data_IF_539518118607
#
_entry.id   IF_539518118607
#
_cell.length_a   1.000
_cell.length_b   1.000
_cell.length_c   1.000
_cell.angle_alpha   90.00
_cell.angle_beta   90.00
_cell.angle_gamma   90.00
#
_symmetry.space_group_name_H-M   'P 1'
#
loop_
_entity.id
_entity.type
_entity.pdbx_description
1 polymer ?
#
# COMPACT_ATOMS: atom_id res chain seq x y z
N UNK A 1 6.94 -24.70 7.48
CA UNK A 1 7.80 -23.34 7.95
C UNK A 1 7.30 -22.61 8.83
N UNK A 2 8.29 -22.18 9.68
CA UNK A 2 7.85 -21.29 10.39
C UNK A 2 8.08 -19.77 9.67
N UNK A 3 6.92 -19.45 9.64
CA UNK A 3 6.81 -17.87 9.38
C UNK A 3 7.62 -16.68 10.67
N UNK A 4 7.63 -17.11 11.59
CA UNK A 4 8.52 -16.17 12.16
C UNK A 4 9.80 -15.67 11.89
N UNK A 5 10.60 -16.66 11.10
CA UNK A 5 11.82 -16.14 10.77
C UNK A 5 12.36 -15.22 9.71
N UNK A 6 11.46 -15.68 8.57
CA UNK A 6 11.50 -14.44 7.14
C UNK A 6 10.71 -13.15 8.04
N UNK A 7 9.59 -13.02 8.67
CA UNK A 7 9.17 -12.26 9.50
C UNK A 7 10.17 -11.08 10.22
N UNK A 8 10.82 -11.61 10.79
CA UNK A 8 12.06 -11.53 11.56
C UNK A 8 13.00 -11.06 10.23
N UNK A 9 13.29 -11.58 9.58
CA UNK A 9 14.13 -10.90 8.54
C UNK A 9 13.94 -9.72 7.81
N UNK A 10 12.33 -9.77 7.64
CA UNK A 10 11.67 -8.50 7.25
C UNK A 10 11.74 -7.25 7.80
N UNK A 11 11.27 -7.29 9.10
CA UNK A 11 11.56 -6.26 10.31
C UNK A 11 12.71 -6.23 10.72
N UNK A 12 14.23 -7.09 10.68
CA UNK A 12 15.03 -6.42 11.08
C UNK A 12 15.88 -6.03 9.73
N UNK A 13 15.26 -5.79 8.77
CA UNK A 13 15.83 -5.29 7.42
C UNK A 13 15.40 -4.08 7.81
N UNK A 14 13.89 -4.02 7.76
CA UNK A 14 13.15 -2.50 7.74
C UNK A 14 13.75 -1.69 8.93
N UNK A 15 13.72 -2.42 10.05
CA UNK A 15 14.74 -1.58 11.10
C UNK A 15 15.77 -0.82 10.91
N UNK A 16 17.07 -1.71 10.32
CA UNK A 16 18.24 -1.61 9.74
C UNK A 16 18.10 0.00 8.60
N UNK A 17 17.07 -0.04 7.69
CA UNK A 17 16.59 0.95 7.08
C UNK A 17 15.78 2.08 7.47
N UNK A 18 15.15 2.27 8.28
CA UNK A 18 14.38 2.89 8.90
C UNK A 18 15.59 3.78 10.00
N UNK A 19 16.22 3.07 10.67
CA UNK A 19 17.48 3.60 11.49
C UNK A 19 18.59 4.50 10.68
N UNK A 20 19.32 3.67 9.52
CA UNK A 20 19.81 4.69 8.43
C UNK A 20 19.47 6.27 8.29
N UNK A 21 18.02 5.75 7.65
CA UNK A 21 17.42 6.98 7.02
C UNK A 21 17.40 8.06 8.63
N UNK A 22 17.15 7.62 10.13
CA UNK A 22 16.79 8.56 11.21
C UNK A 22 18.31 9.25 11.32
N UNK A 23 19.42 8.12 11.27
CA UNK A 23 20.83 8.54 11.44
C UNK A 23 21.76 8.79 10.92
N UNK A 24 21.59 8.54 9.77
CA UNK A 24 22.35 8.72 8.80
C UNK A 24 22.43 10.28 7.60
N UNK A 25 20.90 10.37 7.44
CA UNK A 25 20.77 11.38 6.59
C UNK A 25 20.23 12.86 7.18
N UNK A 26 20.26 13.66 6.79
CA UNK A 26 19.80 15.17 6.95
C UNK A 26 18.33 15.11 7.44
N UNK A 27 17.64 15.14 8.25
CA UNK A 27 16.43 15.30 8.39
C UNK A 27 15.39 16.57 8.01
N UNK A 28 15.93 17.72 7.60
CA UNK A 28 15.93 18.94 7.46
C UNK A 28 15.69 18.83 5.73
N UNK A 29 16.59 18.10 4.92
CA UNK A 29 16.47 18.09 3.64
C UNK A 29 14.98 17.64 3.26
N UNK A 30 14.90 18.19 2.09
CA UNK A 30 13.47 17.88 1.37
C UNK A 30 12.16 17.59 2.55
N UNK A 31 11.96 18.70 3.66
CA UNK A 31 11.24 19.10 3.88
C UNK A 31 10.80 17.73 5.39
N UNK A 32 11.58 17.33 5.66
CA UNK A 32 11.58 15.39 6.41
C UNK A 32 11.18 14.45 5.99
N UNK A 33 11.33 14.30 4.52
CA UNK A 33 11.09 13.36 4.01
C UNK A 33 11.88 12.18 4.37
N UNK A 34 12.93 12.09 4.90
CA UNK A 34 13.74 10.68 5.44
C UNK A 34 12.54 10.57 6.56
N UNK A 35 12.67 11.27 7.90
CA UNK A 35 11.62 10.97 8.74
C UNK A 35 10.39 10.48 8.25
N UNK A 36 9.85 10.79 7.70
CA UNK A 36 8.22 10.63 7.21
C UNK A 36 8.61 9.53 6.51
N UNK A 37 9.09 8.84 5.56
CA UNK A 37 9.99 7.87 4.85
C UNK A 37 9.94 6.46 6.36
N UNK A 38 10.87 6.95 7.41
CA UNK A 38 11.71 6.12 8.37
C UNK A 38 10.30 5.14 8.95
N UNK A 39 9.24 6.64 9.63
CA UNK A 39 8.28 6.67 10.51
C UNK A 39 6.89 6.04 9.82
N UNK A 40 6.35 6.47 8.65
CA UNK A 40 5.87 5.67 7.97
C UNK A 40 5.82 4.47 6.96
N UNK A 41 6.92 4.99 6.03
CA UNK A 41 6.68 4.83 4.81
C UNK A 41 7.37 3.30 4.73
N UNK A 42 8.24 2.88 5.88
CA UNK A 42 9.31 1.73 5.76
C UNK A 42 7.97 0.97 6.72
N UNK A 43 7.59 1.29 8.27
CA UNK A 43 6.40 0.41 8.63
C UNK A 43 5.31 -0.38 7.93
N UNK A 44 4.63 0.69 6.65
CA UNK A 44 3.62 0.50 6.11
C UNK A 44 4.31 -1.12 4.67
N UNK A 45 5.40 -0.49 4.65
CA UNK A 45 5.92 -1.31 3.68
C UNK A 45 6.34 -3.03 4.04
N UNK A 46 6.71 -2.94 4.77
CA UNK A 46 7.01 -3.77 5.76
C UNK A 46 5.91 -4.45 6.23
N UNK A 47 4.77 -4.22 7.28
CA UNK A 47 3.67 -4.64 7.35
C UNK A 47 2.91 -5.45 6.08
N UNK A 48 3.11 -4.66 4.80
CA UNK A 48 2.41 -5.36 3.53
C UNK A 48 3.44 -6.36 3.19
N UNK A 49 4.39 -6.31 3.22
CA UNK A 49 5.38 -7.33 2.86
C UNK A 49 4.99 -8.65 3.98
N UNK A 50 5.07 -8.48 5.36
CA UNK A 50 4.53 -9.68 5.98
C UNK A 50 3.53 -10.12 6.34
N UNK A 51 2.33 -9.30 5.67
CA UNK A 51 0.82 -9.83 5.29
C UNK A 51 0.81 -10.86 4.22
N UNK A 52 2.02 -10.81 3.25
CA UNK A 52 2.12 -11.37 1.92
C UNK A 52 2.60 -12.82 2.16
N UNK A 53 3.63 -12.56 3.59
CA UNK A 53 4.65 -13.78 3.52
C UNK A 53 3.30 -14.83 4.39
N UNK A 54 2.47 -13.51 4.91
CA UNK A 54 1.49 -15.07 6.29
C UNK A 54 0.34 -15.80 5.14
N UNK A 55 -0.03 -14.81 4.14
CA UNK A 55 -1.13 -15.23 3.42
C UNK A 55 -0.57 -16.13 1.98
N UNK A 56 0.69 -16.17 2.06
CA UNK A 56 0.96 -17.52 0.65
C UNK A 56 1.50 -18.23 1.78
N UNK A 57 2.23 -18.74 3.13
CA UNK A 57 2.21 -19.75 3.71
C UNK A 57 1.13 -20.11 4.50
N UNK A 58 -0.38 -19.30 4.06
CA UNK A 58 -1.22 -19.82 4.68
C UNK A 58 -2.03 -20.52 3.59
N UNK A 59 -2.01 -19.61 2.34
CA UNK A 59 -2.69 -20.05 1.04
C UNK A 59 -2.03 -21.02 0.48
N UNK A 60 -0.59 -21.62 0.70
CA UNK A 60 -0.40 -23.33 0.54
C UNK A 60 -0.98 -24.61 0.64
N UNK A 61 -2.42 -24.52 1.38
CA UNK A 61 -2.87 -24.90 1.18
C UNK A 61 -4.23 -25.39 0.22
N UNK A 62 -4.56 -24.33 -0.74
CA UNK A 62 -5.37 -24.84 -1.50
C UNK A 62 -5.57 -23.54 -2.35
N UNK A 63 -4.53 -23.15 -3.50
CA UNK A 63 -5.43 -21.77 -4.32
C UNK A 63 -5.75 -21.92 -5.55
N UNK A 64 -7.33 -22.68 -5.31
CA UNK A 64 -8.40 -23.06 -6.48
C UNK A 64 -9.48 -21.88 -5.96
N UNK A 65 -9.73 -21.50 -5.13
CA UNK A 65 -10.73 -20.52 -4.72
C UNK A 65 -10.79 -19.26 -4.30
N UNK A 66 -10.35 -18.25 -4.62
CA UNK A 66 -10.07 -17.30 -3.92
C UNK A 66 -10.96 -16.24 -2.73
N UNK A 67 -12.10 -16.55 -2.94
CA UNK A 67 -13.05 -16.85 -2.03
C UNK A 67 -13.23 -17.27 -0.72
N UNK A 68 -13.16 -18.42 -1.25
CA UNK A 68 -13.57 -19.74 0.42
C UNK A 68 -11.91 -19.84 1.06
N UNK A 69 -11.36 -18.84 0.50
CA UNK A 69 -9.79 -19.13 1.45
C UNK A 69 -10.04 -17.85 2.79
N UNK A 70 -11.07 -16.92 1.77
CA UNK A 70 -10.88 -16.24 3.58
C UNK A 70 -12.18 -16.94 4.24
N UNK A 71 -12.81 -18.08 4.14
CA UNK A 71 -13.53 -18.71 5.19
C UNK A 71 -12.49 -19.70 5.63
N UNK A 72 -11.74 -20.07 5.49
CA UNK A 72 -11.02 -21.55 5.82
C UNK A 72 -9.68 -21.26 6.79
N UNK A 73 -9.43 -19.33 6.52
CA UNK A 73 -8.55 -18.77 7.16
C UNK A 73 -9.02 -18.37 8.49
N UNK A 74 -10.43 -18.49 8.45
CA UNK A 74 -10.74 -18.86 10.40
C UNK A 74 -10.64 -20.44 11.03
N UNK A 75 -9.88 -21.04 10.77
CA UNK A 75 -9.94 -22.56 10.87
C UNK A 75 -8.28 -22.50 11.02
N UNK A 76 -7.80 -21.86 10.39
CA UNK A 76 -6.03 -21.65 10.26
C UNK A 76 -5.57 -20.45 11.64
N UNK A 77 -6.31 -20.43 12.34
CA UNK A 77 -5.95 -19.38 13.62
C UNK A 77 -5.34 -20.03 14.43
N UNK A 78 -4.22 -21.09 14.26
CA UNK A 78 -3.07 -21.04 14.92
C UNK A 78 -1.58 -20.53 14.41
N UNK A 79 -2.09 -19.33 14.45
CA UNK A 79 -0.88 -18.39 14.36
C UNK A 79 -0.25 -18.12 15.51
N UNK A 80 0.96 -18.80 15.27
CA UNK A 80 2.17 -18.08 16.25
C UNK A 80 2.35 -17.37 16.54
N UNK A 81 1.92 -16.56 18.13
CA UNK A 81 2.02 -15.22 18.49
C UNK A 81 3.11 -14.94 18.29
N UNK A 82 4.56 -15.23 17.64
CA UNK A 82 5.61 -14.95 17.62
C UNK A 82 5.70 -14.42 16.42
N UNK A 83 4.82 -14.49 15.55
CA UNK A 83 4.81 -13.65 13.86
C UNK A 83 4.62 -12.19 14.59
N UNK A 84 3.43 -12.01 15.36
CA UNK A 84 2.78 -11.16 15.86
C UNK A 84 3.48 -9.84 16.79
N UNK A 85 4.15 -10.53 17.30
CA UNK A 85 5.75 -9.72 18.03
C UNK A 85 6.35 -9.29 17.20
N UNK A 86 7.17 -9.74 15.98
CA UNK A 86 7.96 -8.99 15.18
C UNK A 86 7.25 -7.85 14.55
N UNK A 87 6.04 -7.45 14.57
CA UNK A 87 5.31 -6.60 13.64
C UNK A 87 4.56 -5.19 14.28
N UNK A 88 4.15 -6.18 15.50
CA UNK A 88 3.47 -5.23 16.27
C UNK A 88 4.14 -4.53 17.54
N UNK A 89 5.36 -5.04 17.92
CA UNK A 89 6.21 -4.94 19.04
C UNK A 89 7.66 -4.48 18.74
N UNK A 90 7.95 -5.35 17.36
CA UNK A 90 9.94 -5.28 17.50
C UNK A 90 9.80 -4.61 16.85
N UNK A 91 9.36 -3.77 15.55
CA UNK A 91 9.01 -3.06 14.42
C UNK A 91 8.58 -1.44 14.84
N UNK A 92 7.59 -1.44 15.61
CA UNK A 92 7.36 -0.20 16.22
C UNK A 92 8.12 0.50 17.00
N UNK A 93 8.65 -0.55 18.08
CA UNK A 93 9.88 0.22 19.09
C UNK A 93 10.82 0.32 18.80
N UNK A 94 11.48 -0.55 17.81
CA UNK A 94 12.85 -0.33 17.14
C UNK A 94 13.06 1.19 16.00
N UNK A 95 12.03 1.44 15.46
CA UNK A 95 11.45 2.70 14.92
C UNK A 95 11.57 4.08 15.76
N UNK A 96 10.79 3.87 16.73
CA UNK A 96 10.65 4.80 17.58
C UNK A 96 11.69 4.85 18.65
N UNK A 97 12.51 3.91 18.72
CA UNK A 97 14.09 3.99 19.80
C UNK A 97 15.13 4.81 19.06
N UNK A 98 14.93 4.67 17.25
CA UNK A 98 15.44 5.69 16.45
C UNK A 98 15.40 6.48 16.30
N UNK A 99 14.22 7.23 16.62
CA UNK A 99 13.39 8.26 16.66
C UNK A 99 13.85 9.09 17.99
N UNK A 100 13.88 8.48 18.89
CA UNK A 100 15.02 9.06 19.84
C UNK A 100 15.84 10.04 19.33
N UNK A 101 16.80 9.11 19.20
CA UNK A 101 17.75 9.35 18.93
C UNK A 101 18.21 10.40 17.96
N UNK A 102 17.08 11.04 16.60
CA UNK A 102 17.13 11.74 15.98
C UNK A 102 16.45 12.99 16.62
N UNK A 103 15.76 12.75 17.46
CA UNK A 103 15.09 13.89 17.98
C UNK A 103 16.10 14.53 19.24
N UNK A 104 17.52 13.56 19.54
CA UNK A 104 18.21 13.93 20.58
C UNK A 104 20.03 14.88 19.15
N UNK A 105 19.10 14.49 18.24
CA UNK A 105 20.34 15.03 17.17
C UNK A 105 19.87 16.14 16.94
N UNK A 106 19.06 15.93 16.48
CA UNK A 106 18.23 17.83 15.68
C UNK A 106 16.66 18.04 16.77
N UNK A 107 17.31 18.52 18.03
CA UNK A 107 15.88 18.71 18.93
C UNK A 107 14.87 20.03 18.52
N UNK A 108 15.62 20.83 17.73
CA UNK A 108 14.96 22.41 17.02
C UNK A 108 14.32 21.95 15.85
N UNK A 109 14.67 20.53 15.47
CA UNK A 109 13.75 20.61 14.30
C UNK A 109 12.11 19.27 14.49
N UNK A 110 12.63 18.89 15.90
CA UNK A 110 11.16 18.10 15.78
C UNK A 110 10.31 19.07 17.44
N UNK A 111 11.04 19.68 17.95
CA UNK A 111 10.40 20.46 19.02
C UNK A 111 10.14 21.70 18.97
N UNK A 112 10.31 22.43 17.34
CA UNK A 112 10.01 23.81 17.00
C UNK A 112 9.14 24.92 17.87
N UNK A 113 7.73 25.02 17.87
CA UNK A 113 7.31 25.49 18.73
C UNK A 113 6.58 25.23 20.09
N UNK A 114 6.49 23.78 19.93
CA UNK A 114 6.21 23.07 21.37
C UNK A 114 6.33 21.36 21.01
N UNK A 115 6.46 20.77 22.14
CA UNK A 115 6.96 18.97 22.08
C UNK A 115 5.35 18.12 21.38
N UNK A 116 4.36 18.64 20.94
CA UNK A 116 2.87 18.30 20.33
C UNK A 116 3.15 17.19 19.08
N UNK A 117 4.90 17.52 18.14
CA UNK A 117 4.99 16.29 17.24
C UNK A 117 5.72 15.41 18.08
N UNK A 118 5.86 15.35 18.42
CA UNK A 118 6.39 13.77 19.74
C UNK A 118 5.17 12.93 19.50
N UNK A 119 3.99 13.33 19.84
CA UNK A 119 2.75 12.73 20.00
C UNK A 119 2.46 12.06 18.91
N UNK A 120 2.94 12.72 17.74
CA UNK A 120 2.84 12.16 16.33
C UNK A 120 3.32 11.15 15.70
N UNK A 121 4.87 10.97 16.53
CA UNK A 121 5.71 10.17 15.78
C UNK A 121 4.96 8.33 16.32
N UNK A 122 4.70 7.87 17.41
CA UNK A 122 4.07 6.99 18.04
C UNK A 122 2.90 6.77 16.98
N UNK A 123 1.78 7.62 16.70
CA UNK A 123 0.38 7.66 16.03
C UNK A 123 0.94 7.55 14.62
N UNK A 124 1.67 7.54 13.88
CA UNK A 124 2.23 7.79 12.46
C UNK A 124 2.98 6.31 12.18
N UNK A 125 3.64 5.80 12.96
CA UNK A 125 4.16 4.08 13.30
C UNK A 125 2.67 3.07 13.21
N UNK A 126 2.22 3.62 13.86
CA UNK A 126 0.55 2.72 14.19
C UNK A 126 -0.41 2.60 12.80
N UNK A 127 -0.71 4.04 12.36
CA UNK A 127 -1.40 3.98 11.00
C UNK A 127 -0.53 3.68 10.02
N UNK A 128 0.69 3.85 9.82
CA UNK A 128 1.50 2.84 9.07
C UNK A 128 1.34 1.54 9.30
N UNK A 129 1.40 1.37 10.04
CA UNK A 129 1.31 -0.82 9.84
C UNK A 129 -0.50 -1.32 9.95
N UNK A 130 -1.49 -0.01 9.80
CA UNK A 130 -2.75 -0.23 9.81
C UNK A 130 -2.86 -0.47 7.93
N UNK A 131 -2.06 0.88 7.71
CA UNK A 131 -2.10 1.31 6.22
C UNK A 131 -1.40 -0.02 5.24
N UNK A 132 -0.94 -0.47 5.79
CA UNK A 132 0.23 -1.99 5.38
C UNK A 132 -1.12 -3.05 4.93
N UNK A 133 -1.85 -2.90 5.21
CA UNK A 133 -2.62 -3.95 4.65
C UNK A 133 -3.56 -3.05 3.44
N UNK A 134 -3.37 -1.81 3.33
CA UNK A 134 -4.52 -1.18 2.01
C UNK A 134 -3.17 -1.68 0.82
N UNK A 135 -1.54 -1.12 1.14
CA UNK A 135 -0.33 -1.40 0.61
C UNK A 135 -0.91 -2.51 -0.14
N UNK A 136 -0.58 -3.99 1.05
CA UNK A 136 -0.50 -5.19 0.53
C UNK A 136 -1.86 -5.65 -0.47
N UNK A 137 -2.74 -5.24 -0.54
CA UNK A 137 -4.15 -4.92 -1.47
C UNK A 137 -4.02 -4.44 -2.55
N UNK A 138 -3.44 -3.41 -2.63
CA UNK A 138 -3.34 -2.63 -3.71
C UNK A 138 -2.36 -2.86 -4.73
N UNK A 139 -0.96 -3.50 -3.98
CA UNK A 139 0.36 -3.01 -5.07
C UNK A 139 1.04 -4.92 -4.42
N UNK A 140 1.27 -5.32 -3.20
CA UNK A 140 1.80 -6.56 -3.04
C UNK A 140 0.98 -7.68 -3.47
N UNK A 141 -0.39 -8.07 -3.36
CA UNK A 141 -1.02 -8.60 -3.67
C UNK A 141 -1.34 -8.71 -5.50
N UNK A 142 -1.64 -7.56 -6.15
CA UNK A 142 -1.19 -7.81 -7.63
C UNK A 142 -0.20 -8.19 -8.23
N UNK A 143 0.93 -7.54 -7.64
CA UNK A 143 2.31 -8.13 -8.20
C UNK A 143 2.29 -9.86 -7.95
N UNK A 144 2.03 -10.24 -6.62
CA UNK A 144 2.46 -11.34 -6.68
C UNK A 144 1.32 -12.21 -7.56
N UNK A 145 0.39 -12.06 -7.88
CA UNK A 145 -0.57 -12.44 -8.80
C UNK A 145 -0.15 -12.35 -10.42
N UNK A 146 0.40 -11.33 -10.68
CA UNK A 146 1.20 -11.28 -12.02
C UNK A 146 2.14 -12.23 -12.28
N UNK A 147 2.98 -12.38 -11.26
CA UNK A 147 4.25 -13.06 -10.80
C UNK A 147 3.74 -15.12 -11.28
N UNK A 148 2.55 -14.91 -11.05
CA UNK A 148 2.16 -16.33 -10.78
C UNK A 148 1.48 -16.49 -12.52
N UNK A 149 0.58 -15.22 -12.82
CA UNK A 149 0.53 -15.40 -13.97
C UNK A 149 1.48 -15.30 -15.39
N UNK A 150 2.46 -14.41 -15.32
CA UNK A 150 3.71 -14.61 -15.95
C UNK A 150 4.28 -16.20 -16.04
N UNK A 151 4.14 -16.84 -14.66
CA UNK A 151 5.08 -18.03 -14.58
C UNK A 151 3.88 -19.23 -15.62
N UNK A 152 2.77 -19.33 -15.33
CA UNK A 152 1.94 -20.16 -16.08
C UNK A 152 2.38 -19.99 -17.47
N UNK A 153 1.92 -18.48 -18.06
CA UNK A 153 2.28 -18.34 -19.34
C UNK A 153 3.56 -18.46 -20.18
N UNK A 154 4.68 -18.60 -19.24
CA UNK A 154 5.71 -19.38 -19.32
C UNK A 154 5.78 -21.05 -19.52
N UNK A 155 5.03 -21.45 -19.00
CA UNK A 155 4.34 -22.65 -18.80
C UNK A 155 3.70 -23.32 -20.05
N UNK A 156 2.60 -22.43 -20.87
CA UNK A 156 1.64 -22.38 -21.66
C UNK A 156 0.21 -22.68 -20.84
N UNK A 157 0.12 -22.43 -19.54
CA UNK A 157 -0.95 -22.74 -18.90
C UNK A 157 -1.64 -21.16 -19.26
N UNK A 158 -1.33 -20.11 -19.74
CA UNK A 158 -1.60 -18.73 -19.65
C UNK A 158 -2.76 -18.95 -20.61
N UNK A 159 -3.81 -18.09 -19.83
CA UNK A 159 -4.82 -17.70 -20.25
C UNK A 159 -4.76 -15.98 -19.82
N UNK A 160 -4.84 -14.44 -21.13
CA UNK A 160 -4.88 -13.39 -21.09
C UNK A 160 -5.56 -13.00 -20.09
N UNK A 161 -6.89 -13.50 -19.31
CA UNK A 161 -7.73 -13.06 -18.41
C UNK A 161 -7.04 -13.27 -16.80
N UNK A 162 -6.06 -13.45 -16.90
CA UNK A 162 -5.23 -14.02 -15.50
C UNK A 162 -4.81 -12.45 -14.95
N UNK A 163 -4.26 -11.82 -16.43
CA UNK A 163 -3.82 -10.64 -16.16
C UNK A 163 -4.64 -9.01 -15.89
N UNK A 164 -6.11 -9.44 -16.19
CA UNK A 164 -7.04 -8.12 -16.21
C UNK A 164 -7.32 -7.62 -14.32
N UNK A 165 -7.32 -8.40 -13.75
CA UNK A 165 -7.57 -8.32 -12.16
C UNK A 165 -6.25 -7.55 -11.55
N UNK A 166 -4.97 -8.06 -11.64
CA UNK A 166 -3.79 -7.98 -11.11
C UNK A 166 -3.80 -6.10 -11.48
N UNK A 167 -3.59 -6.11 -12.97
CA UNK A 167 -3.81 -5.17 -13.25
C UNK A 167 -4.60 -3.79 -13.06
N UNK A 168 -5.74 -4.02 -13.08
CA UNK A 168 -6.70 -3.33 -12.49
C UNK A 168 -6.74 -2.57 -11.36
N UNK A 169 -6.43 -3.53 -10.32
CA UNK A 169 -5.79 -3.47 -9.07
C UNK A 169 -4.71 -2.22 -8.74
N UNK A 170 -3.24 -2.64 -8.99
CA UNK A 170 -2.03 -1.90 -9.41
C UNK A 170 -2.83 -0.46 -9.94
N UNK A 171 -3.73 -0.26 -10.99
CA UNK A 171 -3.85 0.91 -11.49
C UNK A 171 -4.76 2.22 -10.80
N UNK A 172 -5.46 0.94 -10.10
CA UNK A 172 -6.39 1.34 -8.83
C UNK A 172 -5.20 2.14 -7.85
N UNK A 173 -4.83 1.95 -7.44
CA UNK A 173 -3.21 1.55 -6.05
C UNK A 173 -2.82 2.69 -7.02
N UNK A 174 -2.00 2.92 -8.18
CA UNK A 174 -1.50 4.24 -8.27
C UNK A 174 -2.09 5.09 -8.94
N UNK A 175 -3.69 5.23 -9.21
CA UNK A 175 -4.31 6.70 -9.34
C UNK A 175 -4.38 7.05 -7.81
N UNK A 176 -4.66 6.05 -6.67
CA UNK A 176 -4.62 6.67 -5.44
C UNK A 176 -3.35 7.35 -4.87
N UNK A 177 -2.34 6.89 -5.26
CA UNK A 177 -1.26 7.35 -4.71
C UNK A 177 -0.73 8.57 -5.89
N UNK A 178 -0.99 8.82 -7.03
CA UNK A 178 -0.69 9.59 -8.07
C UNK A 178 -2.03 11.03 -8.35
N UNK A 179 -2.96 10.62 -7.45
CA UNK A 179 -4.23 11.55 -7.66
C UNK A 179 -3.71 12.77 -5.79
N UNK A 180 -3.66 11.42 -4.82
CA UNK A 180 -2.97 12.13 -3.89
C UNK A 180 -2.03 13.00 -3.63
N UNK A 181 -0.52 12.97 -4.80
CA UNK A 181 0.22 13.49 -4.84
C UNK A 181 0.06 14.71 -5.19
N UNK A 182 -0.80 14.46 -6.50
CA UNK A 182 -1.44 15.76 -7.58
C UNK A 182 -1.96 16.76 -6.60
N UNK A 183 -2.91 16.80 -5.81
CA UNK A 183 -3.62 17.61 -5.38
C UNK A 183 -3.97 17.92 -3.74
N UNK A 184 -4.31 19.19 -3.27
CA UNK A 184 -3.91 19.91 -2.00
C UNK A 184 -5.67 20.05 -2.01
N UNK A 185 -6.43 19.31 -1.05
CA UNK A 185 -7.05 19.49 -0.33
C UNK A 185 -7.34 20.39 0.95
N UNK A 186 -6.39 20.82 1.37
CA UNK A 186 -6.27 21.74 2.60
C UNK A 186 -7.21 22.74 3.07
N UNK A 187 -8.00 23.37 1.86
CA UNK A 187 -9.25 24.55 2.23
C UNK A 187 -10.40 23.73 2.08
N UNK A 188 -10.41 22.50 1.98
CA UNK A 188 -12.27 21.69 1.78
C UNK A 188 -12.76 21.03 2.55
N UNK A 189 -11.78 21.30 4.06
CA UNK A 189 -12.54 20.49 5.32
C UNK A 189 -13.44 19.13 4.49
N UNK A 190 -13.99 18.50 5.68
CA UNK A 190 -14.41 16.92 6.19
C UNK A 190 -14.93 17.11 4.30
N UNK A 191 -15.49 17.25 3.32
CA UNK A 191 -15.96 17.19 2.32
C UNK A 191 -15.67 17.21 1.36
N UNK A 192 -14.19 16.24 0.92
CA UNK A 192 -13.05 16.60 -0.09
C UNK A 192 -13.37 15.42 -1.12
N UNK A 193 -14.75 14.75 -1.08
CA UNK A 193 -15.49 13.98 -1.82
C UNK A 193 -15.83 14.99 -3.17
N UNK A 194 -16.36 15.86 -3.46
CA UNK A 194 -16.35 16.42 -4.76
C UNK A 194 -15.15 17.23 -5.48
N UNK A 195 -14.38 18.27 -4.81
CA UNK A 195 -12.99 18.49 -4.88
C UNK A 195 -12.20 17.10 -5.27
N UNK A 196 -11.80 15.94 -5.06
CA UNK A 196 -11.48 15.06 -5.94
C UNK A 196 -11.76 14.74 -6.62
N UNK A 197 -13.04 14.87 -7.28
CA UNK A 197 -13.76 14.09 -8.03
C UNK A 197 -13.63 15.11 -9.61
N UNK A 198 -13.70 16.55 -9.23
CA UNK A 198 -13.25 18.05 -9.86
C UNK A 198 -11.66 17.96 -10.36
N UNK A 199 -10.77 17.52 -9.56
CA UNK A 199 -9.78 17.51 -9.80
C UNK A 199 -9.40 16.35 -10.41
N UNK A 200 -10.09 15.00 -10.32
CA UNK A 200 -10.00 13.65 -11.60
C UNK A 200 -10.53 14.23 -13.11
N UNK A 201 -11.27 14.68 -13.20
CA UNK A 201 -11.88 15.20 -14.36
C UNK A 201 -11.27 16.68 -14.63
N UNK A 202 -10.59 17.32 -13.83
CA UNK A 202 -10.15 18.74 -14.59
C UNK A 202 -11.02 19.80 -14.96
N UNK A 203 -11.89 19.82 -13.92
CA UNK A 203 -12.91 20.71 -13.70
C UNK A 203 -12.80 22.07 -12.59
N UNK A 204 -12.56 22.98 -12.49
CA UNK A 204 -12.12 23.99 -11.71
C UNK A 204 -13.03 23.51 -10.86
N UNK A 205 -11.95 23.72 -9.78
CA UNK A 205 -12.99 23.62 -8.22
C UNK A 205 -12.08 24.20 -6.95
N UNK A 206 -12.48 23.95 -5.80
CA UNK A 206 -11.94 24.03 -4.27
C UNK A 206 -11.15 23.33 -3.70
N UNK A 207 -9.55 23.29 -5.17
CA UNK A 207 -8.74 22.29 -4.77
C UNK A 207 -7.31 23.11 -5.08
N UNK A 208 -6.19 22.73 -4.84
CA UNK A 208 -4.83 23.13 -5.59
C UNK A 208 -4.12 21.95 -6.21
N UNK A 209 -3.87 22.14 -7.27
CA UNK A 209 -2.80 21.51 -8.31
C UNK A 209 -1.55 21.84 -8.00
N UNK A 210 -0.93 20.71 -7.33
CA UNK A 210 0.43 20.58 -6.85
C UNK A 210 1.69 20.00 -8.15
N UNK A 211 0.59 18.76 -8.50
CA UNK A 211 1.39 18.28 -10.06
C UNK A 211 0.45 17.95 -11.06
N UNK A 212 0.68 18.97 -11.82
CA UNK A 212 0.20 18.78 -13.44
C UNK A 212 -0.36 17.21 -13.82
N UNK A 213 0.95 16.99 -14.05
CA UNK A 213 1.06 16.11 -14.93
C UNK A 213 1.12 14.67 -14.10
N UNK A 214 0.69 14.71 -12.97
CA UNK A 214 0.38 13.65 -12.26
C UNK A 214 -1.36 13.40 -12.45
N UNK A 215 -1.91 14.68 -12.62
CA UNK A 215 -3.27 14.21 -12.98
C UNK A 215 -3.81 14.26 -14.27
N UNK A 216 -2.74 14.41 -15.27
CA UNK A 216 -2.96 13.52 -16.94
C UNK A 216 -2.44 11.59 -16.69
N UNK A 217 -1.88 11.86 -16.08
CA UNK A 217 -1.84 10.37 -15.35
C UNK A 217 -2.90 9.54 -14.78
N UNK A 218 -3.19 10.05 -14.06
CA UNK A 218 -4.76 9.65 -13.40
C UNK A 218 -5.80 9.76 -14.40
N UNK A 219 -5.80 10.59 -15.43
CA UNK A 219 -6.71 10.61 -16.54
C UNK A 219 -6.28 9.16 -17.21
N UNK A 220 -5.31 9.33 -17.62
CA UNK A 220 -4.69 8.02 -18.30
C UNK A 220 -5.10 6.55 -17.72
N UNK A 221 -4.85 6.33 -16.76
CA UNK A 221 -5.57 5.38 -15.72
C UNK A 221 -6.93 5.13 -15.95
N UNK A 222 -7.51 5.98 -16.36
CA UNK A 222 -8.72 5.86 -15.99
C UNK A 222 -9.46 5.77 -16.80
N UNK A 223 -9.23 6.60 -18.26
CA UNK A 223 -9.44 5.86 -19.49
C UNK A 223 -9.16 4.26 -19.69
N UNK A 224 -7.78 3.78 -19.44
CA UNK A 224 -7.51 2.12 -19.83
C UNK A 224 -8.27 1.16 -19.11
N UNK A 225 -8.74 2.12 -17.62
CA UNK A 225 -9.80 1.49 -17.13
C UNK A 225 -10.76 1.14 -17.90
N UNK A 226 -11.47 2.47 -17.90
CA UNK A 226 -12.59 2.68 -18.70
C UNK A 226 -12.58 1.45 -20.20
N UNK A 227 -11.46 1.79 -21.03
CA UNK A 227 -11.32 0.84 -21.78
C UNK A 227 -11.64 -0.51 -22.00
N UNK A 228 -10.85 -0.94 -21.22
CA UNK A 228 -10.87 -2.41 -20.13
C UNK A 228 -12.08 -3.01 -19.70
N UNK A 229 -13.23 -2.25 -19.03
CA UNK A 229 -14.19 -2.71 -18.54
C UNK A 229 -15.71 -2.42 -19.91
N UNK A 230 -15.25 -1.70 -20.75
CA UNK A 230 -16.25 -1.75 -22.02
C UNK A 230 -16.08 -2.65 -22.91
N UNK A 231 -14.70 -3.12 -22.84
CA UNK A 231 -14.46 -4.16 -23.93
C UNK A 231 -15.05 -5.62 -23.36
N UNK A 232 -14.88 -5.32 -21.68
CA UNK A 232 -15.45 -7.18 -21.27
C UNK A 232 -17.35 -7.13 -21.49
N UNK A 233 -17.35 -5.83 -21.59
CA UNK A 233 -19.19 -5.63 -21.59
C UNK A 233 -19.55 -6.11 -22.90
N UNK A 234 -18.69 -5.30 -23.72
CA UNK A 234 -18.89 -5.86 -24.95
C UNK A 234 -18.84 -6.91 -25.69
N UNK A 235 -17.98 -7.86 -24.86
CA UNK A 235 -17.65 -9.33 -25.45
C UNK A 235 -18.90 -10.38 -24.71
N UNK A 236 -19.22 -10.17 -23.26
CA UNK A 236 -20.11 -10.46 -22.94
C UNK A 236 -21.58 -10.30 -23.39
N UNK A 237 -21.98 -9.26 -24.40
CA UNK A 237 -23.17 -8.95 -24.76
C UNK A 237 -23.60 -10.42 -26.21
N UNK A 238 -22.97 -10.98 -26.83
CA UNK A 238 -23.05 -11.76 -27.45
C UNK A 238 -23.93 -13.30 -26.57
N UNK A 239 -23.22 -13.55 -25.36
CA UNK A 239 -23.74 -14.92 -24.49
C UNK A 239 -25.21 -14.45 -23.66
N UNK A 240 -24.92 -12.91 -23.55
CA UNK A 240 -26.47 -12.34 -22.70
C UNK A 240 -27.58 -12.52 -23.68
N UNK A 241 -27.49 -12.32 -25.00
CA UNK A 241 -28.48 -12.41 -25.84
C UNK A 241 -29.09 -13.97 -26.34
N UNK A 242 -27.96 -15.12 -26.07
CA UNK A 242 -28.01 -16.38 -26.34
C UNK A 242 -28.98 -16.48 -25.31
N UNK A 243 -28.91 -16.01 -23.97
CA UNK A 243 -29.59 -16.65 -23.16
C UNK A 243 -31.22 -16.05 -22.89
N UNK A 244 -31.33 -14.99 -23.31
CA UNK A 244 -32.83 -14.08 -23.73
C UNK A 244 -33.70 -15.17 -24.58
N UNK A 245 -33.03 -16.12 -24.98
CA UNK A 245 -33.66 -16.90 -26.71
C UNK A 245 -33.96 -17.98 -25.94
#
# INVERSE_FOLDING_TARGET
>A
MSIARPTAAVVLFALSVALLMLVVLDLRDNDGAAVMIALFGIPMIAAAIVVQFYLSAAAGIRAERPMQALEEMQDAQRVSRSFLWWILLVLPVGVLAGAVFAILREPDYFLGDGPWMLIWLPIFVAVALLLGGVVWFFFVFPVALLVKAVRASLRGEGAPAMYVWPIVLLLIGALCIVGGLSTDFATVGKAATIPVILSILGIPGPYQVLWEPGLWIVRGIIAVLMVLFVATWLKDRPARRAEKR
#
